data_IF_751465048375
#
_entry.id   IF_751465048375
#
_cell.length_a   1.000
_cell.length_b   1.000
_cell.length_c   1.000
_cell.angle_alpha   90.00
_cell.angle_beta   90.00
_cell.angle_gamma   90.00
#
_symmetry.space_group_name_H-M   'P 1'
#
loop_
_entity.id
_entity.type
_entity.pdbx_description
1 polymer ?
#
# COMPACT_ATOMS: atom_id res chain seq x y z
N UNK A 1 1.68 -10.56 0.23
CA UNK A 1 0.48 -9.63 -0.64
C UNK A 1 1.84 -8.37 -1.14
N UNK A 2 1.55 -8.15 -2.75
CA UNK A 2 1.92 -7.25 -3.06
C UNK A 2 1.31 -6.15 -3.32
N UNK A 3 0.96 -5.13 -3.11
CA UNK A 3 0.29 -3.80 -3.63
C UNK A 3 1.17 -3.09 -4.74
N UNK A 4 1.23 -3.24 -5.90
CA UNK A 4 1.41 -2.27 -6.64
C UNK A 4 0.97 -1.30 -7.40
N UNK A 5 1.29 0.31 -7.51
CA UNK A 5 0.93 1.24 -8.12
C UNK A 5 2.27 1.86 -8.89
N UNK A 6 1.58 3.09 -9.58
CA UNK A 6 2.74 3.53 -10.03
C UNK A 6 3.45 5.44 -9.43
N UNK A 7 2.15 5.56 -8.55
CA UNK A 7 2.64 7.16 -7.44
C UNK A 7 1.69 6.61 -6.07
N UNK A 8 2.53 6.82 -5.12
CA UNK A 8 2.01 6.71 -3.84
C UNK A 8 2.29 8.39 -3.56
N UNK A 9 1.02 9.08 -3.23
CA UNK A 9 0.94 10.53 -2.56
C UNK A 9 1.08 10.44 -0.93
N UNK A 10 -0.05 10.30 -0.12
CA UNK A 10 -0.18 10.79 1.35
C UNK A 10 0.19 8.78 1.62
N UNK A 11 0.07 8.15 1.18
CA UNK A 11 -0.08 6.49 1.27
C UNK A 11 -1.48 6.37 1.97
N UNK A 12 -2.54 7.10 2.24
CA UNK A 12 -3.60 6.86 2.93
C UNK A 12 -4.68 5.75 1.83
N UNK A 13 -4.55 5.56 0.45
CA UNK A 13 -5.41 4.18 -0.02
C UNK A 13 -4.15 3.32 0.24
N UNK A 14 -3.13 3.21 -0.09
CA UNK A 14 -2.11 2.00 0.23
C UNK A 14 -2.36 1.25 1.47
N UNK A 15 -2.31 1.91 2.65
CA UNK A 15 -3.09 1.41 3.68
C UNK A 15 -4.04 1.31 4.71
N UNK A 16 -5.10 1.73 3.23
CA UNK A 16 -6.12 0.78 3.59
C UNK A 16 -6.22 0.05 3.35
N UNK A 17 -6.28 -0.51 2.17
CA UNK A 17 -5.70 -1.37 1.27
C UNK A 17 -4.94 -2.57 2.00
N UNK A 18 -3.79 -2.59 2.48
CA UNK A 18 -2.50 -3.13 3.64
C UNK A 18 -3.80 -3.35 4.67
N UNK A 19 -4.29 -2.34 5.33
CA UNK A 19 -5.56 -3.05 6.53
C UNK A 19 -6.08 -3.59 6.71
N UNK A 20 -7.02 -3.76 5.33
CA UNK A 20 -7.92 -4.81 4.81
C UNK A 20 -7.36 -6.36 4.39
N UNK A 21 -6.43 -6.03 4.18
CA UNK A 21 -5.62 -7.56 3.44
C UNK A 21 -5.01 -8.57 4.60
N UNK A 22 -4.55 -7.31 6.21
CA UNK A 22 -3.82 -8.49 6.65
C UNK A 22 -5.33 -8.65 7.94
N UNK A 23 -6.41 -7.58 8.39
CA UNK A 23 -8.03 -8.37 8.36
C UNK A 23 -8.16 -9.97 7.77
N UNK A 24 -7.78 -9.69 6.39
CA UNK A 24 -8.06 -11.14 5.81
C UNK A 24 -7.04 -12.36 6.04
N UNK A 25 -5.86 -11.69 7.22
CA UNK A 25 -5.24 -13.05 7.58
C UNK A 25 -3.68 -13.42 6.49
N UNK A 26 -3.01 -12.01 5.99
CA UNK A 26 -2.41 -11.99 5.56
C UNK A 26 -1.40 -11.12 6.38
N UNK A 27 -0.02 -12.50 6.61
CA UNK A 27 1.42 -11.73 7.44
C UNK A 27 1.57 -10.48 7.43
N UNK A 28 2.13 -10.23 5.80
CA UNK A 28 2.84 -9.25 4.90
C UNK A 28 2.00 -8.83 3.60
N UNK A 29 2.05 -7.44 3.84
CA UNK A 29 1.84 -6.91 2.76
C UNK A 29 2.81 -5.67 2.24
N UNK A 30 3.50 -5.74 1.37
CA UNK A 30 4.31 -5.03 1.10
C UNK A 30 3.37 -3.87 0.32
N UNK A 31 4.38 -2.22 -0.21
CA UNK A 31 3.77 -1.73 -1.19
C UNK A 31 5.28 -1.00 -2.32
N UNK A 32 4.50 -1.22 -3.70
CA UNK A 32 5.86 -0.67 -4.26
C UNK A 32 5.09 -0.05 -5.47
N UNK A 33 5.88 1.57 -5.64
CA UNK A 33 5.38 2.54 -6.21
C UNK A 33 7.05 3.07 -7.01
N UNK A 34 6.35 3.54 -8.48
CA UNK A 34 7.34 4.24 -9.39
C UNK A 34 7.88 5.42 -8.89
N UNK A 35 7.23 6.25 -7.81
CA UNK A 35 7.24 7.13 -7.78
C UNK A 35 6.35 7.62 -6.26
N UNK A 36 7.04 8.40 -5.50
CA UNK A 36 6.68 8.74 -3.95
C UNK A 36 6.57 10.60 -4.20
N UNK A 37 5.10 10.79 -4.00
CA UNK A 37 5.26 12.55 -3.78
C UNK A 37 4.89 12.92 -1.99
N UNK A 38 5.40 13.55 -1.64
CA UNK A 38 5.63 13.91 -0.48
C UNK A 38 5.08 15.18 -0.73
N UNK A 39 4.15 16.20 -0.13
CA UNK A 39 3.52 17.33 -0.22
C UNK A 39 4.37 17.91 1.17
#
# INVERSE_FOLDING_TARGET
VIIFDDVVTTGATVNELAHTIKRAGVERVDVWALARTVK
#
